data_IF_858396506129
#
_entry.id   IF_858396506129
#
_cell.length_a   1.000
_cell.length_b   1.000
_cell.length_c   1.000
_cell.angle_alpha   90.00
_cell.angle_beta   90.00
_cell.angle_gamma   90.00
#
_symmetry.space_group_name_H-M   'P 1'
#
loop_
_entity.id
_entity.type
_entity.pdbx_description
1 polymer ?
#
# COMPACT_ATOMS: atom_id res chain seq x y z
N UNK A 1 7.04 2.24 -3.47
CA UNK A 1 6.56 2.83 -2.80
C UNK A 1 6.18 1.50 -1.39
N UNK A 2 7.14 1.79 -0.73
CA UNK A 2 7.19 0.11 0.60
C UNK A 2 5.98 0.93 1.21
N UNK A 3 5.05 0.13 1.60
CA UNK A 3 3.67 0.34 2.17
C UNK A 3 4.25 -0.64 3.67
N UNK A 4 3.66 -0.32 4.49
CA UNK A 4 3.88 -0.60 6.23
C UNK A 4 2.84 -2.16 6.42
N UNK A 5 3.86 -3.11 6.18
CA UNK A 5 3.35 -4.35 6.14
C UNK A 5 3.20 -4.95 7.83
N UNK A 6 2.59 -5.23 8.78
CA UNK A 6 2.35 -5.83 10.05
C UNK A 6 1.58 -7.49 9.83
N UNK A 7 2.05 -8.59 10.89
CA UNK A 7 1.44 -9.64 10.75
C UNK A 7 1.60 -10.05 12.11
N UNK A 8 1.10 -11.18 12.34
CA UNK A 8 0.62 -11.94 13.78
C UNK A 8 0.89 -13.25 13.67
N UNK A 9 1.42 -13.53 15.26
CA UNK A 9 1.82 -14.52 15.46
C UNK A 9 0.54 -16.12 16.27
N UNK A 10 0.40 -16.74 15.27
CA UNK A 10 -0.86 -17.67 15.33
C UNK A 10 -0.85 -18.54 16.98
N UNK A 11 -1.44 -18.68 17.70
CA UNK A 11 -1.52 -19.47 18.59
C UNK A 11 -1.35 -20.37 18.97
N UNK A 12 -1.25 -21.41 17.34
CA UNK A 12 -0.81 -22.71 17.00
C UNK A 12 0.90 -22.34 17.39
N UNK A 13 1.14 -21.45 16.96
CA UNK A 13 2.92 -21.18 17.02
C UNK A 13 3.47 -20.42 18.11
N UNK A 14 2.53 -19.75 19.11
CA UNK A 14 3.22 -19.48 20.05
C UNK A 14 3.56 -20.60 21.45
N UNK A 15 4.54 -21.05 20.37
CA UNK A 15 5.96 -21.86 21.33
C UNK A 15 7.15 -20.96 21.17
N UNK A 16 8.55 -21.34 22.06
CA UNK A 16 8.90 -20.20 21.53
C UNK A 16 9.95 -21.32 20.11
N UNK A 17 10.50 -22.87 20.15
CA UNK A 17 10.74 -23.52 18.83
C UNK A 17 10.18 -22.85 17.85
N UNK A 18 8.82 -22.67 17.70
CA UNK A 18 7.91 -22.31 16.37
C UNK A 18 7.90 -20.80 16.16
N UNK A 19 7.59 -19.70 16.86
CA UNK A 19 7.72 -19.01 16.59
C UNK A 19 8.43 -17.83 15.04
N UNK A 20 9.95 -18.42 15.06
CA UNK A 20 10.88 -17.35 14.42
C UNK A 20 10.52 -18.85 12.86
N UNK A 21 10.03 -20.10 12.82
CA UNK A 21 9.70 -20.46 12.15
C UNK A 21 8.46 -20.41 11.38
N UNK A 22 7.38 -20.09 11.80
CA UNK A 22 6.46 -19.04 11.92
C UNK A 22 6.28 -17.73 11.32
N UNK A 23 6.77 -16.99 11.20
CA UNK A 23 7.26 -15.81 11.13
C UNK A 23 7.98 -15.69 9.23
N UNK A 24 9.13 -16.95 9.39
CA UNK A 24 9.76 -17.13 8.25
C UNK A 24 8.79 -17.37 7.18
N UNK A 25 7.67 -18.25 7.19
CA UNK A 25 6.82 -18.81 6.91
C UNK A 25 5.64 -17.75 6.29
N UNK A 26 5.05 -17.10 7.27
CA UNK A 26 4.70 -15.88 7.16
C UNK A 26 5.45 -15.10 5.89
N UNK A 27 6.56 -14.54 5.73
CA UNK A 27 7.83 -13.64 5.05
C UNK A 27 7.87 -14.68 3.70
N UNK A 28 7.63 -16.13 4.03
CA UNK A 28 7.79 -16.25 2.57
C UNK A 28 6.51 -16.69 1.68
N UNK A 29 5.50 -16.50 2.42
CA UNK A 29 3.71 -16.32 1.59
C UNK A 29 3.66 -15.32 1.14
N UNK A 30 4.28 -14.30 1.96
CA UNK A 30 3.98 -13.16 1.47
C UNK A 30 5.09 -12.25 0.31
N UNK A 31 6.23 -12.98 -0.16
CA UNK A 31 7.29 -12.36 -0.47
C UNK A 31 8.30 -11.83 -0.15
N UNK A 32 7.97 -11.59 1.10
CA UNK A 32 9.07 -10.37 1.88
C UNK A 32 10.26 -11.20 3.00
N UNK A 33 11.08 -10.26 2.76
CA UNK A 33 12.17 -10.37 3.57
C UNK A 33 12.12 -10.39 4.85
N UNK A 34 11.40 -8.90 5.63
CA UNK A 34 10.60 -8.70 6.89
C UNK A 34 9.71 -8.36 6.53
N UNK A 35 8.68 -8.28 7.84
CA UNK A 35 7.24 -7.15 8.26
C UNK A 35 7.90 -6.22 9.37
N UNK A 36 7.31 -4.77 8.97
CA UNK A 36 7.88 -3.72 9.64
C UNK A 36 7.37 -4.02 11.18
N UNK A 37 6.25 -4.82 11.67
CA UNK A 37 5.73 -4.91 13.07
C UNK A 37 5.32 -6.33 12.62
N UNK A 38 5.51 -7.03 14.27
CA UNK A 38 5.25 -8.68 14.40
C UNK A 38 5.06 -8.85 15.60
N UNK A 39 3.75 -9.06 15.68
CA UNK A 39 2.48 -9.11 16.76
C UNK A 39 2.45 -10.52 17.73
N UNK A 40 2.30 -10.64 18.89
CA UNK A 40 1.99 -11.77 19.50
C UNK A 40 0.22 -11.75 19.50
N UNK A 41 -0.27 -12.80 18.71
CA UNK A 41 -1.46 -12.57 18.49
C UNK A 41 -2.93 -12.71 19.75
N UNK A 42 -2.61 -13.01 20.51
CA UNK A 42 -2.78 -13.04 21.72
C UNK A 42 -2.27 -14.00 22.63
N UNK A 43 -2.45 -13.51 24.30
CA UNK A 43 -1.51 -14.20 25.44
C UNK A 43 -1.68 -16.15 25.62
N UNK A 44 -1.90 -16.94 24.11
CA UNK A 44 -2.77 -17.95 24.42
C UNK A 44 -1.90 -18.84 23.43
N UNK A 45 -1.60 -20.16 23.98
CA UNK A 45 -1.11 -20.82 23.28
C UNK A 45 -1.81 -22.37 22.97
N UNK A 46 -1.76 -22.79 21.68
CA UNK A 46 -3.27 -23.87 21.61
C UNK A 46 -2.40 -25.10 21.16
N UNK A 47 -2.87 -26.63 21.51
CA UNK A 47 -2.20 -27.71 20.77
C UNK A 47 -2.22 -26.87 18.76
N UNK A 48 -1.18 -28.12 18.41
CA UNK A 48 -1.33 -27.71 17.13
C UNK A 48 -2.63 -28.18 16.29
N UNK A 49 -2.90 -27.68 15.62
CA UNK A 49 -4.23 -28.17 14.28
C UNK A 49 -4.92 -26.92 13.83
N UNK A 50 -5.66 -26.96 13.16
CA UNK A 50 -6.75 -25.83 12.60
C UNK A 50 -6.78 -24.58 13.19
N UNK A 51 -6.61 -23.21 12.30
CA UNK A 51 -6.79 -22.21 13.27
C UNK A 51 -8.09 -21.94 12.97
N UNK A 52 -8.91 -22.07 14.49
CA UNK A 52 -10.15 -22.01 15.16
C UNK A 52 -9.98 -21.00 15.89
N UNK A 53 -10.99 -19.77 16.12
CA UNK A 53 -11.69 -18.89 16.17
C UNK A 53 -11.97 -18.91 17.51
N UNK A 54 -12.31 -20.34 17.74
CA UNK A 54 -13.37 -21.22 18.91
C UNK A 54 -12.69 -22.23 19.53
N UNK A 55 -12.06 -21.94 20.53
CA UNK A 55 -11.01 -23.21 20.93
C UNK A 55 -11.72 -24.02 22.73
N UNK A 56 -11.59 -25.24 22.74
CA UNK A 56 -12.38 -25.76 23.64
C UNK A 56 -11.13 -25.21 25.16
N UNK A 57 -11.16 -25.50 26.03
CA UNK A 57 -10.72 -25.51 26.84
C UNK A 57 -9.29 -27.02 27.11
N UNK A 58 -9.95 -27.57 26.45
CA UNK A 58 -9.21 -29.03 26.10
C UNK A 58 -7.71 -28.91 25.19
N UNK A 59 -7.83 -27.60 24.46
CA UNK A 59 -6.90 -27.27 23.30
C UNK A 59 -5.88 -26.38 23.99
N UNK A 60 -6.46 -25.38 24.75
CA UNK A 60 -5.04 -24.07 25.67
C UNK A 60 -3.98 -25.16 26.21
N UNK A 61 -2.86 -24.92 25.80
CA UNK A 61 -1.17 -25.32 26.80
C UNK A 61 -1.27 -23.91 27.72
N UNK A 62 -0.54 -24.25 28.82
CA UNK A 62 0.55 -23.36 29.72
C UNK A 62 0.52 -22.05 28.47
N UNK A 63 0.94 -20.96 29.02
CA UNK A 63 1.35 -20.10 27.55
C UNK A 63 2.79 -19.45 28.40
N UNK A 64 3.75 -20.10 27.66
CA UNK A 64 5.15 -19.87 27.83
C UNK A 64 5.35 -18.23 27.44
N UNK A 65 5.05 -17.02 27.87
CA UNK A 65 4.97 -16.27 27.78
C UNK A 65 6.59 -15.31 27.31
N UNK A 66 7.55 -15.91 28.15
CA UNK A 66 8.85 -15.34 28.36
C UNK A 66 9.42 -16.46 27.24
N UNK A 67 9.58 -17.55 26.98
CA UNK A 67 9.94 -18.44 25.80
C UNK A 67 9.40 -18.06 24.12
N UNK A 68 8.23 -17.94 24.61
CA UNK A 68 7.55 -17.16 23.15
C UNK A 68 8.17 -15.54 22.85
N UNK A 69 8.07 -14.56 23.97
CA UNK A 69 8.81 -13.52 24.10
C UNK A 69 10.17 -13.36 23.25
N UNK A 70 10.72 -14.27 24.24
CA UNK A 70 12.29 -14.30 23.58
C UNK A 70 13.04 -14.40 22.41
N UNK A 71 11.70 -15.67 22.14
CA UNK A 71 12.10 -16.09 20.13
C UNK A 71 11.25 -14.62 19.19
N UNK A 72 10.36 -13.78 19.76
CA UNK A 72 10.13 -12.43 18.84
C UNK A 72 11.17 -11.40 18.94
N UNK A 73 11.86 -11.66 20.53
CA UNK A 73 12.93 -10.70 19.94
C UNK A 73 14.21 -11.57 18.89
N UNK A 74 14.56 -12.18 18.72
CA UNK A 74 15.34 -13.07 18.26
C UNK A 74 14.90 -13.03 16.65
N UNK A 75 13.47 -12.95 16.23
CA UNK A 75 13.12 -12.68 15.07
C UNK A 75 13.60 -10.99 14.52
N UNK A 76 13.31 -10.18 15.68
CA UNK A 76 14.00 -8.90 15.70
C UNK A 76 15.51 -8.86 15.48
N UNK A 77 16.11 -9.53 16.19
CA UNK A 77 17.57 -9.96 15.97
C UNK A 77 18.36 -10.07 14.42
N UNK A 78 17.16 -11.29 14.11
CA UNK A 78 17.71 -11.77 12.50
C UNK A 78 17.25 -11.21 11.66
N UNK A 79 16.21 -9.97 12.07
CA UNK A 79 15.74 -8.59 11.04
C UNK A 79 14.78 -9.06 10.04
N UNK A 80 14.16 -10.02 11.06
CA UNK A 80 12.69 -10.60 10.00
C UNK A 80 11.62 -9.43 10.77
N UNK A 81 11.69 -9.47 11.73
CA UNK A 81 10.92 -8.08 11.74
C UNK A 81 11.70 -6.94 12.53
N UNK A 82 11.07 -5.53 11.92
CA UNK A 82 11.58 -4.32 12.13
C UNK A 82 11.13 -3.94 13.53
N UNK A 83 10.07 -4.43 13.80
CA UNK A 83 9.97 -3.82 15.55
C UNK A 83 8.33 -5.00 16.46
N UNK A 84 8.49 -5.22 16.84
CA UNK A 84 7.90 -6.61 17.83
C UNK A 84 6.38 -6.00 18.78
N UNK A 85 5.62 -6.67 18.85
CA UNK A 85 4.37 -5.91 19.67
C UNK A 85 3.58 -7.21 20.05
N UNK A 86 2.63 -7.14 20.94
CA UNK A 86 1.82 -7.59 20.96
C UNK A 86 0.15 -7.57 20.95
N UNK A 87 -0.72 -8.17 21.39
CA UNK A 87 -2.20 -7.77 20.75
C UNK A 87 -3.17 -8.43 21.86
N UNK A 88 -4.13 -7.72 22.69
CA UNK A 88 -4.93 -8.42 23.75
C UNK A 88 -4.01 -8.74 24.97
N UNK A 89 -3.29 -7.84 25.52
CA UNK A 89 -2.72 -7.93 26.58
C UNK A 89 -2.92 -6.94 27.53
N UNK A 90 -3.62 -7.19 28.60
CA UNK A 90 -3.72 -6.44 29.73
C UNK A 90 -2.70 -6.10 30.71
N UNK A 91 -2.88 -4.65 31.60
CA UNK A 91 -1.59 -4.08 31.54
C UNK A 91 -1.09 -5.03 33.15
N UNK A 92 -1.55 -6.37 33.82
CA UNK A 92 -0.77 -7.33 34.32
C UNK A 92 0.05 -7.97 33.79
N UNK A 93 -0.60 -8.98 32.34
CA UNK A 93 0.21 -9.33 31.24
C UNK A 93 1.45 -8.39 30.85
N UNK A 94 1.13 -7.33 30.59
CA UNK A 94 2.30 -6.33 30.18
C UNK A 94 3.44 -6.06 31.10
N UNK A 95 2.79 -6.07 32.16
CA UNK A 95 3.72 -6.00 33.70
C UNK A 95 4.53 -6.72 33.81
N UNK A 96 4.70 -7.66 33.71
CA UNK A 96 4.57 -9.55 33.87
C UNK A 96 5.94 -9.77 32.59
N UNK A 97 5.53 -9.22 31.42
CA UNK A 97 6.51 -9.22 30.16
C UNK A 97 7.51 -8.46 30.47
N UNK A 98 7.51 -7.20 30.84
CA UNK A 98 8.18 -6.26 30.53
C UNK A 98 9.53 -6.85 31.58
N UNK A 99 8.79 -7.10 32.77
CA UNK A 99 9.93 -8.02 33.56
C UNK A 99 11.59 -8.60 33.17
N UNK A 100 10.86 -9.09 32.55
CA UNK A 100 11.95 -10.25 31.62
C UNK A 100 12.08 -9.51 30.04
N UNK A 101 11.73 -8.45 29.38
CA UNK A 101 11.87 -8.08 27.90
C UNK A 101 13.07 -7.40 27.85
N UNK A 102 14.04 -7.98 26.90
CA UNK A 102 15.24 -7.11 26.46
C UNK A 102 15.13 -6.28 25.43
N UNK A 103 13.59 -6.59 24.63
CA UNK A 103 13.18 -5.51 23.54
C UNK A 103 12.09 -5.12 24.08
N UNK A 104 11.64 -4.22 24.87
CA UNK A 104 10.16 -4.16 24.90
C UNK A 104 8.91 -3.90 23.37
N UNK A 105 7.78 -3.90 23.87
CA UNK A 105 6.80 -3.85 22.86
C UNK A 105 6.79 -2.78 22.50
N UNK A 106 6.72 -2.85 21.20
CA UNK A 106 6.37 -1.33 20.79
C UNK A 106 4.98 -1.08 20.29
N UNK A 107 4.17 -2.03 20.07
CA UNK A 107 2.94 -1.93 20.21
C UNK A 107 1.93 -2.95 21.10
N UNK A 108 0.85 -2.56 21.58
CA UNK A 108 -0.40 -3.16 21.76
C UNK A 108 -1.28 -3.09 21.28
N UNK A 109 -2.28 -4.28 20.49
CA UNK A 109 -3.13 -3.87 19.68
C UNK A 109 -4.27 -4.48 20.26
N UNK A 110 -5.43 -3.62 21.06
CA UNK A 110 -6.62 -4.32 22.05
C UNK A 110 -7.76 -3.71 21.32
N UNK A 111 -9.00 -4.45 21.15
CA UNK A 111 -10.49 -3.89 20.90
C UNK A 111 -10.35 -2.26 22.21
N UNK A 112 -10.79 -1.61 20.62
CA UNK A 112 -11.35 -0.43 21.64
C UNK A 112 -12.06 0.30 20.80
N UNK A 113 -13.27 0.92 21.50
CA UNK A 113 -13.99 1.81 20.51
C UNK A 113 -14.89 2.59 21.77
N UNK A 114 -15.67 3.01 20.78
CA UNK A 114 -16.42 4.50 22.03
C UNK A 114 -16.50 4.26 23.23
N UNK A 115 -17.82 3.10 23.23
CA UNK A 115 -18.00 2.52 24.34
C UNK A 115 -17.08 2.37 25.39
N UNK A 116 -16.24 1.12 24.87
CA UNK A 116 -14.89 0.91 25.72
C UNK A 116 -13.70 0.85 25.31
N UNK A 117 -13.22 2.15 25.88
CA UNK A 117 -11.92 3.05 25.75
C UNK A 117 -10.56 2.35 27.01
N UNK A 118 -10.51 1.70 27.32
CA UNK A 118 -9.93 1.13 28.39
C UNK A 118 -8.61 1.87 28.88
N UNK A 119 -9.29 3.15 29.40
CA UNK A 119 -8.49 3.59 30.13
C UNK A 119 -7.16 3.39 30.37
N UNK A 120 -7.40 2.88 31.56
CA UNK A 120 -6.44 2.13 32.61
C UNK A 120 -5.27 1.59 32.04
N UNK A 121 -5.78 0.91 31.00
CA UNK A 121 -4.47 0.12 29.74
C UNK A 121 -3.24 1.31 29.14
N UNK A 122 -4.62 2.18 28.55
CA UNK A 122 -3.78 3.43 27.83
C UNK A 122 -2.96 4.23 28.36
N UNK A 123 -2.98 4.80 29.75
CA UNK A 123 -2.84 4.87 30.65
C UNK A 123 -1.26 4.12 30.73
N UNK A 124 -1.24 3.13 31.28
CA UNK A 124 -0.39 2.11 31.73
C UNK A 124 1.01 1.61 30.26
N UNK A 125 0.09 1.76 29.09
CA UNK A 125 1.54 1.52 27.94
C UNK A 125 1.68 2.88 27.31
N UNK A 126 1.21 4.18 28.07
CA UNK A 126 1.76 5.80 27.78
C UNK A 126 3.12 5.65 28.41
N UNK A 127 2.75 5.41 29.92
CA UNK A 127 3.61 5.44 31.03
C UNK A 127 5.12 4.45 30.26
N UNK A 128 5.03 3.32 30.19
CA UNK A 128 5.98 2.02 29.29
C UNK A 128 6.38 2.20 28.26
N UNK A 129 6.06 3.26 27.40
CA UNK A 129 6.60 3.77 26.42
C UNK A 129 5.74 2.71 25.09
N UNK A 130 4.92 2.34 24.91
CA UNK A 130 3.89 1.42 24.50
C UNK A 130 2.81 1.93 23.66
N UNK A 131 2.97 1.49 22.43
CA UNK A 131 1.81 2.33 21.38
C UNK A 131 0.70 1.60 21.53
N UNK A 132 -0.55 1.72 21.70
CA UNK A 132 -1.63 1.53 21.48
C UNK A 132 -2.39 1.37 20.70
N UNK A 133 -2.66 0.36 20.11
CA UNK A 133 -3.96 0.38 18.70
C UNK A 133 -4.85 -0.04 18.59
N UNK A 134 -6.09 0.25 18.48
CA UNK A 134 -7.46 0.30 18.06
C UNK A 134 -7.71 -0.79 17.16
N UNK A 135 -8.46 -1.99 17.46
CA UNK A 135 -8.67 -2.90 16.42
C UNK A 135 -10.54 -2.61 16.50
N UNK A 136 -11.25 -2.66 15.54
CA UNK A 136 -12.33 -2.39 15.79
C UNK A 136 -12.91 -1.01 16.32
N UNK A 137 -12.29 0.24 16.05
CA UNK A 137 -12.46 1.53 16.44
C UNK A 137 -14.09 2.24 16.75
N UNK A 138 -14.78 1.25 15.74
CA UNK A 138 -16.34 1.83 15.44
C UNK A 138 -17.23 0.79 15.89
N UNK A 139 -16.74 -0.20 17.10
CA UNK A 139 -17.19 -1.20 17.06
C UNK A 139 -17.22 -2.13 16.21
N UNK A 140 -17.93 -3.49 16.51
CA UNK A 140 -18.16 -4.78 15.75
C UNK A 140 -19.66 -4.84 15.47
N UNK A 141 -20.62 -4.90 14.19
CA UNK A 141 -21.73 -5.22 14.35
C UNK A 141 -22.54 -6.25 13.78
N UNK A 142 -23.04 -7.17 15.20
CA UNK A 142 -23.54 -8.41 14.98
C UNK A 142 -22.49 -9.60 15.47
N UNK A 143 -20.74 -9.46 15.31
CA UNK A 143 -20.13 -10.05 15.61
C UNK A 143 -19.98 -10.90 17.31
N UNK A 144 -19.30 -11.90 17.08
CA UNK A 144 -19.55 -12.71 18.62
C UNK A 144 -18.88 -12.43 19.93
N UNK A 145 -17.47 -11.06 19.44
CA UNK A 145 -16.24 -10.88 19.81
C UNK A 145 -17.51 -9.48 20.57
N UNK A 146 -16.89 -8.94 21.22
CA UNK A 146 -16.92 -7.52 21.87
C UNK A 146 -18.15 -7.22 23.58
N UNK A 147 -17.38 -6.62 24.28
CA UNK A 147 -17.58 -6.60 25.52
C UNK A 147 -18.97 -6.12 25.66
N UNK A 148 -19.88 -5.62 25.25
CA UNK A 148 -21.24 -5.22 25.45
C UNK A 148 -22.33 -5.59 24.86
N UNK A 149 -23.33 -6.09 25.28
CA UNK A 149 -24.71 -6.18 24.99
C UNK A 149 -25.38 -5.17 24.00
N UNK A 150 -25.10 -3.91 23.94
CA UNK A 150 -25.63 -2.93 23.66
C UNK A 150 -24.76 -2.26 21.86
N UNK A 151 -24.06 -2.91 21.76
CA UNK A 151 -22.94 -3.01 20.56
C UNK A 151 -23.98 -4.02 19.94
N UNK A 152 -24.67 -5.27 19.87
CA UNK A 152 -25.46 -5.88 19.50
C UNK A 152 -26.53 -5.14 18.71
N UNK A 153 -26.98 -3.80 19.40
CA UNK A 153 -27.88 -2.95 18.47
C UNK A 153 -27.31 -2.21 17.83
N UNK A 154 -27.50 -1.99 16.60
CA UNK A 154 -26.59 -1.53 15.49
C UNK A 154 -27.22 -0.01 15.78
N UNK A 155 -28.39 0.21 16.15
CA UNK A 155 -29.09 2.40 16.17
C UNK A 155 -28.27 2.51 17.50
N UNK A 156 -28.15 1.59 17.95
CA UNK A 156 -27.41 2.66 19.73
C UNK A 156 -26.55 2.50 19.61
N UNK A 157 -25.18 1.60 18.80
CA UNK A 157 -24.11 2.17 18.51
C UNK A 157 -24.00 3.03 17.52
N UNK A 158 -24.81 3.46 16.84
CA UNK A 158 -24.67 4.76 15.63
C UNK A 158 -24.92 5.62 16.32
N UNK A 159 -26.11 5.97 16.99
CA UNK A 159 -25.83 7.32 17.82
C UNK A 159 -25.07 6.96 18.75
N UNK A 160 -24.36 5.89 19.42
CA UNK A 160 -23.23 6.74 20.01
C UNK A 160 -22.23 7.45 19.02
N UNK A 161 -21.91 6.66 18.57
CA UNK A 161 -20.82 6.81 17.32
C UNK A 161 -21.03 8.40 16.95
N UNK A 162 -22.35 8.67 16.71
CA UNK A 162 -22.54 10.22 16.00
C UNK A 162 -22.15 10.96 17.51
N UNK A 163 -22.53 10.99 18.36
CA UNK A 163 -22.92 11.74 19.41
C UNK A 163 -21.34 12.27 20.09
N UNK A 164 -20.92 11.23 19.94
CA UNK A 164 -18.91 11.41 20.10
C UNK A 164 -18.19 12.01 19.07
N UNK A 165 -18.16 11.76 17.83
CA UNK A 165 -17.85 12.31 16.37
C UNK A 165 -18.14 13.30 16.62
N UNK A 166 -19.42 14.23 16.53
CA UNK A 166 -19.95 15.23 16.24
C UNK A 166 -19.43 16.28 17.68
N UNK A 167 -19.00 15.93 18.15
CA UNK A 167 -18.03 16.40 19.74
C UNK A 167 -16.91 16.76 19.15
N UNK A 168 -16.29 16.17 17.97
CA UNK A 168 -14.78 15.97 17.98
C UNK A 168 -14.49 16.34 16.37
N UNK A 169 -13.45 16.94 15.91
CA UNK A 169 -13.01 17.39 15.01
C UNK A 169 -12.03 15.41 14.57
N UNK A 170 -12.10 15.07 13.49
CA UNK A 170 -11.82 13.59 13.27
C UNK A 170 -11.27 13.64 11.42
N UNK A 171 -10.46 12.61 11.44
CA UNK A 171 -10.16 12.11 9.88
C UNK A 171 -10.53 10.94 10.33
N UNK A 172 -10.95 9.98 9.10
CA UNK A 172 -11.53 9.19 8.71
C UNK A 172 -10.58 8.45 7.94
N UNK A 173 -10.00 7.27 7.69
CA UNK A 173 -9.45 6.81 6.46
C UNK A 173 -9.98 5.56 6.40
N UNK A 174 -10.53 4.91 4.98
CA UNK A 174 -10.99 3.83 4.81
C UNK A 174 -10.31 3.33 3.76
N UNK A 175 -9.79 2.56 3.64
CA UNK A 175 -8.64 1.57 2.83
C UNK A 175 -9.81 0.46 1.78
N UNK A 176 -9.17 0.20 0.88
CA UNK A 176 -9.92 -0.97 -0.18
C UNK A 176 -11.52 -1.22 0.26
N UNK A 177 -12.58 0.22 -0.43
CA UNK A 177 -13.82 0.07 -0.46
C UNK A 177 -14.41 -0.48 -1.56
N UNK A 178 -15.17 -1.66 -1.31
CA UNK A 178 -15.43 -2.70 -2.83
C UNK A 178 -17.03 -1.75 -2.83
N UNK A 179 -17.34 -1.14 -1.68
CA UNK A 179 -19.01 -1.27 -1.61
C UNK A 179 -19.56 0.02 -1.00
N UNK A 180 -20.78 0.63 -1.17
CA UNK A 180 -21.03 2.16 -0.25
C UNK A 180 -21.01 2.04 0.66
N UNK A 181 -20.18 3.01 1.47
CA UNK A 181 -20.59 2.95 3.43
C UNK A 181 -21.74 3.66 3.27
N UNK A 182 -22.95 3.19 3.90
CA UNK A 182 -23.40 4.08 4.69
C UNK A 182 -23.02 4.84 6.09
N UNK A 183 -23.17 6.29 5.87
CA UNK A 183 -22.43 6.96 7.08
C UNK A 183 -23.10 6.77 7.79
N UNK A 184 -24.58 7.53 8.06
CA UNK A 184 -25.91 7.43 8.88
C UNK A 184 -25.97 6.00 9.59
N UNK A 185 -26.18 4.88 9.19
CA UNK A 185 -26.06 3.67 9.63
C UNK A 185 -24.95 3.44 10.77
N UNK A 186 -23.42 3.73 10.11
CA UNK A 186 -22.59 3.80 10.89
C UNK A 186 -22.17 4.50 11.85
N UNK A 187 -23.44 5.52 11.83
CA UNK A 187 -23.44 6.82 12.67
C UNK A 187 -21.84 8.24 12.86
N UNK A 188 -21.46 7.67 11.61
CA UNK A 188 -20.31 8.90 11.13
C UNK A 188 -21.22 10.06 10.62
N UNK A 189 -20.69 11.69 11.29
CA UNK A 189 -21.49 12.49 11.22
C UNK A 189 -20.71 13.08 9.80
N UNK A 190 -21.55 13.27 8.72
CA UNK A 190 -21.01 13.91 7.16
C UNK A 190 -20.29 14.87 7.72
N UNK A 191 -18.84 14.42 7.08
CA UNK A 191 -17.63 15.46 6.64
C UNK A 191 -18.24 16.92 6.26
N UNK A 192 -18.47 18.35 6.98
CA UNK A 192 -18.96 19.72 6.29
C UNK A 192 -17.81 20.84 7.27
N UNK A 193 -18.11 21.28 6.01
CA UNK A 193 -17.24 22.71 6.54
C UNK A 193 -17.33 23.31 7.79
N UNK A 194 -18.15 22.88 8.77
CA UNK A 194 -18.66 23.75 10.04
C UNK A 194 -17.49 22.21 11.24
N UNK A 195 -17.73 21.54 10.81
CA UNK A 195 -17.16 20.16 12.06
C UNK A 195 -15.84 20.10 11.51
N UNK A 196 -15.09 20.15 10.36
CA UNK A 196 -13.69 20.47 9.67
C UNK A 196 -13.68 18.82 9.98
N UNK A 197 -14.06 17.62 10.24
CA UNK A 197 -13.92 16.45 9.80
C UNK A 197 -13.53 16.13 8.46
N UNK A 198 -13.28 15.18 7.93
CA UNK A 198 -13.06 14.63 6.85
C UNK A 198 -12.87 12.86 7.02
N UNK A 199 -13.28 12.31 5.87
CA UNK A 199 -12.92 11.01 5.29
C UNK A 199 -12.61 11.20 4.40
N UNK A 200 -11.67 9.87 4.35
CA UNK A 200 -10.93 9.87 2.99
C UNK A 200 -10.68 8.41 2.58
N UNK A 201 -11.08 7.81 1.60
CA UNK A 201 -10.90 6.60 1.09
C UNK A 201 -10.39 6.25 0.08
N UNK A 202 -10.50 4.86 -0.14
CA UNK A 202 -9.57 4.56 -1.84
C UNK A 202 -10.27 3.41 -1.69
N UNK A 203 -10.20 2.99 -3.40
CA UNK A 203 -11.44 2.14 -4.29
C UNK A 203 -10.50 2.08 -5.54
N UNK A 204 -10.76 0.39 -6.03
CA UNK A 204 -10.42 0.49 -7.08
C UNK A 204 -11.62 0.70 -8.28
N UNK A 205 -12.57 1.07 -7.72
CA UNK A 205 -13.95 1.06 -8.73
C UNK A 205 -14.26 2.67 -8.76
N UNK A 206 -14.03 3.17 -9.97
CA UNK A 206 -14.84 4.59 -10.34
C UNK A 206 -15.98 4.68 -10.16
N UNK A 207 -16.85 4.10 -10.62
CA UNK A 207 -18.15 3.67 -10.06
C UNK A 207 -18.79 4.17 -8.46
N UNK A 208 -17.79 3.55 -7.84
CA UNK A 208 -18.04 3.69 -6.41
C UNK A 208 -17.71 5.12 -5.61
N UNK A 209 -16.19 5.67 -6.26
CA UNK A 209 -16.19 6.75 -5.90
C UNK A 209 -17.18 7.77 -6.31
N UNK A 210 -18.06 8.00 -7.31
CA UNK A 210 -18.94 9.18 -7.89
C UNK A 210 -20.18 8.32 -6.65
N UNK A 211 -20.38 7.14 -6.13
CA UNK A 211 -21.42 7.06 -5.43
C UNK A 211 -21.44 7.44 -3.70
N UNK A 212 -19.81 7.10 -3.28
CA UNK A 212 -19.51 8.03 -2.34
C UNK A 212 -19.91 9.79 -2.06
N UNK A 213 -19.31 9.87 -3.25
CA UNK A 213 -19.00 11.56 -2.80
C UNK A 213 -20.63 12.41 -3.05
N UNK A 214 -21.46 11.98 -3.58
CA UNK A 214 -22.82 12.39 -3.60
C UNK A 214 -23.51 12.47 -5.29
N UNK A 215 -24.23 12.27 -5.69
CA UNK A 215 -24.96 12.64 -6.99
C UNK A 215 -25.00 13.99 -7.19
N UNK A 216 -25.13 15.35 -6.76
CA UNK A 216 -25.53 16.61 -6.53
C UNK A 216 -24.06 17.10 -7.15
N UNK A 217 -23.04 16.78 -7.48
CA UNK A 217 -21.89 17.38 -8.11
C UNK A 217 -21.38 16.91 -9.28
N UNK A 218 -21.72 15.36 -9.45
CA UNK A 218 -21.93 14.55 -10.66
C UNK A 218 -22.73 15.09 -11.74
N UNK A 219 -24.46 15.02 -11.03
CA UNK A 219 -24.94 15.06 -12.06
C UNK A 219 -26.06 16.75 -12.54
N UNK A 220 -24.84 17.60 -11.55
CA UNK A 220 -24.89 18.88 -12.20
C UNK A 220 -25.39 19.08 -13.48
N UNK A 221 -24.60 18.59 -14.49
CA UNK A 221 -24.12 19.13 -15.94
C UNK A 221 -23.86 17.51 -16.27
N UNK A 222 -24.47 16.69 -17.34
CA UNK A 222 -23.71 15.39 -17.63
C UNK A 222 -22.42 15.44 -18.56
N UNK A 223 -21.74 16.37 -18.72
CA UNK A 223 -20.44 16.42 -18.72
C UNK A 223 -19.51 16.67 -17.62
N UNK A 224 -19.90 17.01 -16.58
CA UNK A 224 -18.89 17.53 -15.53
C UNK A 224 -18.39 15.89 -15.25
N UNK A 225 -19.17 14.85 -15.38
CA UNK A 225 -17.99 13.63 -14.86
C UNK A 225 -16.83 13.26 -15.68
N UNK A 226 -16.90 13.91 -16.97
CA UNK A 226 -16.07 13.58 -18.13
C UNK A 226 -15.10 14.61 -18.18
N UNK A 227 -15.58 15.84 -17.41
CA UNK A 227 -14.89 16.81 -17.35
C UNK A 227 -13.68 16.97 -15.74
N UNK A 228 -14.24 16.24 -15.06
CA UNK A 228 -14.05 16.26 -13.52
C UNK A 228 -12.53 14.72 -14.01
N UNK A 229 -12.54 13.69 -15.19
CA UNK A 229 -11.62 13.00 -15.18
C UNK A 229 -10.31 13.86 -15.74
N UNK A 230 -10.74 14.61 -16.82
CA UNK A 230 -9.53 15.51 -17.42
C UNK A 230 -9.33 15.96 -16.16
N UNK A 231 -9.67 16.68 -15.45
CA UNK A 231 -8.84 17.76 -14.45
C UNK A 231 -7.96 16.55 -13.57
N UNK A 232 -8.55 15.28 -13.19
CA UNK A 232 -7.78 14.50 -12.57
C UNK A 232 -6.48 14.14 -13.29
N UNK A 233 -7.00 13.68 -14.66
CA UNK A 233 -5.63 13.53 -15.31
C UNK A 233 -4.52 14.57 -15.52
N UNK A 234 -4.78 15.76 -15.88
CA UNK A 234 -4.15 17.07 -15.09
C UNK A 234 -3.09 17.20 -14.39
N UNK A 235 -3.66 16.15 -12.86
CA UNK A 235 -3.26 15.87 -11.77
C UNK A 235 -2.08 14.86 -11.98
N UNK A 236 -2.10 14.43 -12.97
CA UNK A 236 -0.59 13.23 -13.04
C UNK A 236 -0.48 12.33 -11.61
N UNK A 237 -1.73 12.03 -11.32
CA UNK A 237 -1.64 11.13 -10.00
C UNK A 237 -0.98 11.43 -8.54
N UNK A 238 -0.82 12.82 -8.85
CA UNK A 238 -0.58 13.66 -7.48
C UNK A 238 -1.01 13.54 -6.29
N UNK A 239 -0.97 13.13 -4.93
CA UNK A 239 -1.73 13.04 -4.65
C UNK A 239 -2.15 14.33 -3.73
N UNK A 240 -1.46 15.40 -3.78
CA UNK A 240 -1.31 16.88 -2.91
C UNK A 240 -2.28 17.80 -4.15
N UNK A 241 -2.01 17.18 -5.42
CA UNK A 241 -2.44 18.19 -6.59
C UNK A 241 -3.74 17.61 -6.51
N UNK A 242 -4.66 16.59 -6.41
CA UNK A 242 -5.55 15.42 -6.75
C UNK A 242 -6.51 16.26 -5.15
N UNK A 243 -5.53 16.99 -4.18
CA UNK A 243 -6.61 16.87 -2.87
C UNK A 243 -6.82 18.56 -3.13
N UNK A 244 -5.70 19.60 -3.61
CA UNK A 244 -5.94 20.49 -3.66
C UNK A 244 -6.66 20.83 -4.86
N UNK A 245 -6.71 20.70 -6.02
CA UNK A 245 -7.85 20.88 -7.24
C UNK A 245 -8.66 20.17 -6.81
N UNK A 246 -9.30 19.02 -6.17
CA UNK A 246 -10.05 18.53 -6.09
C UNK A 246 -11.26 19.74 -4.64
N UNK A 247 -10.31 19.71 -4.15
CA UNK A 247 -11.54 20.96 -3.18
C UNK A 247 -11.81 22.44 -3.79
N UNK A 248 -10.99 22.76 -4.79
CA UNK A 248 -11.75 24.07 -5.39
C UNK A 248 -12.34 23.70 -6.49
N UNK A 249 -12.33 22.17 -7.25
CA UNK A 249 -13.15 21.97 -7.80
C UNK A 249 -14.88 21.41 -7.50
N UNK A 250 -14.55 21.03 -5.99
CA UNK A 250 -15.80 20.61 -5.07
C UNK A 250 -16.84 21.70 -4.77
N UNK A 251 -16.46 22.92 -5.31
CA UNK A 251 -17.84 23.99 -5.67
C UNK A 251 -17.99 24.11 -6.21
N UNK A 252 -17.67 23.72 -7.75
CA UNK A 252 -18.04 24.21 -9.45
C UNK A 252 -18.90 23.50 -9.74
N UNK A 253 -20.26 24.09 -10.30
CA UNK A 253 -21.13 23.19 -11.20
C UNK A 253 -21.55 23.68 -12.22
N UNK A 254 -20.93 24.20 -13.01
CA UNK A 254 -21.04 24.40 -14.20
C UNK A 254 -19.78 24.12 -15.08
N UNK A 255 -20.29 23.99 -16.30
CA UNK A 255 -18.97 23.44 -17.03
C UNK A 255 -18.08 24.78 -17.79
N UNK A 256 -18.74 25.72 -17.65
CA UNK A 256 -17.64 26.73 -18.03
C UNK A 256 -16.43 26.83 -16.81
N UNK A 257 -16.50 26.71 -15.76
CA UNK A 257 -15.70 26.86 -14.41
C UNK A 257 -15.27 25.94 -14.32
N UNK A 258 -15.65 24.14 -14.65
CA UNK A 258 -14.46 23.55 -14.98
C UNK A 258 -13.60 23.37 -16.51
N UNK A 259 -14.15 23.39 -17.43
CA UNK A 259 -13.14 24.21 -18.95
C UNK A 259 -12.07 25.46 -18.19
N UNK A 260 -12.72 26.20 -17.47
CA UNK A 260 -11.33 27.20 -17.14
C UNK A 260 -10.80 26.59 -16.42
N UNK A 261 -11.04 25.35 -15.38
CA UNK A 261 -10.12 24.86 -14.67
C UNK A 261 -8.91 23.95 -15.60
N UNK A 262 -9.52 23.27 -16.16
CA UNK A 262 -8.93 22.39 -17.27
C UNK A 262 -7.68 23.22 -18.03
N UNK A 263 -8.10 24.74 -18.85
CA UNK A 263 -7.26 25.36 -18.64
C UNK A 263 -6.48 26.03 -18.53
N UNK A 264 -6.67 26.43 -16.94
CA UNK A 264 -5.77 26.96 -16.20
C UNK A 264 -4.64 25.90 -16.00
N UNK A 265 -5.24 24.62 -15.87
CA UNK A 265 -4.39 23.42 -15.49
C UNK A 265 -3.25 22.94 -16.70
N UNK A 266 -3.94 23.25 -17.77
CA UNK A 266 -2.60 22.72 -18.95
C UNK A 266 -2.28 24.18 -19.35
N UNK A 267 -2.36 25.44 -18.90
CA UNK A 267 -1.75 26.18 -19.02
C UNK A 267 -0.68 26.20 -18.32
N UNK A 268 -0.95 25.98 -17.04
CA UNK A 268 -0.07 26.24 -15.94
C UNK A 268 0.81 25.28 -15.99
N UNK A 269 0.45 23.88 -16.23
CA UNK A 269 0.99 22.36 -16.82
C UNK A 269 2.18 22.76 -18.10
N UNK A 270 1.43 24.02 -18.83
CA UNK A 270 2.79 24.78 -20.29
C UNK A 270 3.36 25.76 -20.29
N UNK A 271 3.39 26.29 -19.06
CA UNK A 271 4.39 27.00 -18.38
C UNK A 271 5.43 26.25 -17.53
N UNK A 272 5.17 25.21 -17.36
CA UNK A 272 5.82 23.68 -16.67
C UNK A 272 5.89 22.95 -18.52
N UNK A 273 4.82 22.62 -19.22
CA UNK A 273 5.36 21.92 -20.61
C UNK A 273 6.46 22.94 -21.45
N UNK A 274 7.50 22.77 -20.96
CA UNK A 274 9.08 22.69 -21.68
C UNK A 274 9.70 21.75 -21.16
N UNK A 275 9.13 21.14 -19.76
CA UNK A 275 9.89 19.72 -19.35
C UNK A 275 9.84 18.56 -20.13
N UNK A 276 8.50 17.85 -20.81
CA UNK A 276 9.03 17.50 -21.50
C UNK A 276 9.53 17.35 -22.77
N UNK A 277 9.49 18.78 -23.24
CA UNK A 277 10.07 19.45 -25.02
C UNK A 277 11.56 19.91 -24.31
N UNK A 278 12.16 20.27 -23.02
CA UNK A 278 13.23 20.18 -22.50
C UNK A 278 14.12 18.86 -22.09
N UNK A 279 13.36 18.25 -21.16
CA UNK A 279 14.14 17.10 -20.86
C UNK A 279 13.86 15.29 -21.28
N UNK A 280 12.82 14.98 -22.18
CA UNK A 280 13.04 14.17 -23.17
C UNK A 280 13.55 14.13 -23.70
N UNK A 281 14.79 15.45 -24.98
CA UNK A 281 15.27 15.82 -26.06
C UNK A 281 16.73 15.35 -24.91
N UNK A 282 16.54 15.74 -23.88
CA UNK A 282 18.26 16.06 -22.76
C UNK A 282 17.95 14.51 -22.43
N UNK A 283 17.33 13.67 -21.84
CA UNK A 283 17.29 12.37 -22.20
C UNK A 283 17.60 10.96 -23.50
N UNK A 284 17.00 11.71 -24.30
CA UNK A 284 17.48 10.85 -25.86
C UNK A 284 18.80 11.32 -25.70
N UNK A 285 19.85 12.04 -25.43
CA UNK A 285 21.09 11.99 -25.34
C UNK A 285 21.86 10.91 -24.81
N UNK A 286 20.90 10.75 -23.39
CA UNK A 286 21.19 9.30 -22.85
C UNK A 286 21.10 8.07 -23.62
N UNK A 287 19.88 7.96 -24.47
CA UNK A 287 19.24 6.81 -25.25
C UNK A 287 20.21 6.76 -26.80
N UNK A 288 20.71 7.77 -27.19
CA UNK A 288 21.37 7.93 -28.48
C UNK A 288 22.72 7.77 -28.51
N UNK A 289 23.65 7.62 -27.13
CA UNK A 289 24.89 7.30 -26.83
C UNK A 289 25.08 5.65 -25.81
N UNK A 290 23.45 5.33 -25.79
CA UNK A 290 23.85 3.67 -26.05
C UNK A 290 24.64 3.16 -27.51
N UNK A 291 25.69 2.15 -26.56
CA UNK A 291 26.90 1.60 -27.37
C UNK A 291 26.70 0.96 -29.02
N UNK A 292 25.28 0.43 -28.67
CA UNK A 292 24.83 0.24 -30.30
C UNK A 292 23.44 -0.14 -30.64
N UNK A 293 23.03 -0.26 -31.79
CA UNK A 293 21.55 -0.05 -32.07
C UNK A 293 20.58 -1.77 -30.91
N UNK A 294 21.72 -2.69 -31.20
CA UNK A 294 20.77 -3.69 -30.15
C UNK A 294 20.94 -3.48 -28.59
N UNK A 295 21.54 -2.82 -28.06
CA UNK A 295 20.93 -2.41 -26.54
C UNK A 295 20.08 -1.00 -26.71
N UNK A 296 19.75 -0.60 -27.53
CA UNK A 296 18.72 0.52 -27.77
C UNK A 296 17.56 -0.36 -28.18
N UNK A 297 17.01 -1.43 -29.12
CA UNK A 297 15.95 -2.30 -29.19
C UNK A 297 16.03 -2.53 -27.73
N UNK A 298 16.82 -3.15 -27.48
CA UNK A 298 16.10 -4.15 -25.94
C UNK A 298 15.82 -2.54 -25.07
N UNK A 299 16.66 -1.62 -24.81
CA UNK A 299 15.87 -0.55 -24.09
C UNK A 299 14.33 -0.52 -24.51
N UNK A 300 13.85 -0.19 -26.06
CA UNK A 300 12.50 0.25 -26.41
C UNK A 300 11.88 -1.03 -26.07
N UNK A 301 12.13 -2.62 -26.42
CA UNK A 301 11.58 -3.44 -25.70
C UNK A 301 10.95 -3.25 -24.29
N UNK A 302 11.89 -2.84 -23.20
CA UNK A 302 11.24 -2.76 -22.15
C UNK A 302 9.94 -1.88 -21.75
N UNK A 303 9.34 -1.21 -22.89
CA UNK A 303 8.54 -0.31 -22.62
C UNK A 303 7.02 -1.07 -22.53
N UNK A 304 7.08 -2.07 -23.23
CA UNK A 304 5.91 -2.76 -23.46
C UNK A 304 5.52 -3.71 -21.96
N UNK A 305 6.48 -3.27 -21.06
CA UNK A 305 5.74 -3.85 -19.51
C UNK A 305 4.69 -2.66 -19.14
N UNK A 306 3.93 -2.74 -18.16
CA UNK A 306 3.37 -1.58 -17.44
C UNK A 306 4.29 -0.92 -16.22
N UNK A 307 3.92 0.56 -16.06
CA UNK A 307 4.85 1.38 -15.33
C UNK A 307 4.86 0.56 -13.85
N UNK A 308 5.92 0.83 -13.24
CA UNK A 308 6.57 0.38 -12.35
C UNK A 308 6.70 -1.37 -11.87
N UNK A 309 6.34 -1.96 -13.18
CA UNK A 309 6.65 -2.93 -13.54
C UNK A 309 7.98 -3.57 -13.08
N UNK A 310 8.14 -5.34 -11.69
CA UNK A 310 9.28 -5.64 -11.95
C UNK A 310 9.53 -6.73 -13.11
N UNK A 311 10.41 -6.64 -13.98
CA UNK A 311 10.84 -7.99 -15.21
C UNK A 311 11.63 -8.21 -14.66
N UNK A 312 11.40 -10.12 -14.76
CA UNK A 312 12.70 -10.85 -14.49
C UNK A 312 13.66 -10.97 -15.43
N UNK A 313 15.07 -10.99 -15.07
CA UNK A 313 16.22 -10.51 -15.85
C UNK A 313 16.07 -11.91 -16.79
N UNK A 314 16.08 -13.27 -16.22
CA UNK A 314 16.12 -14.15 -17.16
C UNK A 314 15.28 -14.01 -18.66
N UNK A 315 13.93 -13.91 -18.24
CA UNK A 315 12.93 -13.77 -18.93
C UNK A 315 12.67 -12.90 -20.26
N UNK A 316 13.59 -11.69 -19.66
CA UNK A 316 13.61 -10.74 -20.70
C UNK A 316 14.70 -10.97 -21.39
N UNK A 317 15.89 -11.54 -21.17
CA UNK A 317 16.79 -12.10 -22.20
C UNK A 317 16.41 -12.84 -23.31
N UNK A 318 15.55 -13.90 -22.29
CA UNK A 318 14.57 -14.80 -23.20
C UNK A 318 14.11 -13.93 -24.40
N UNK A 319 13.29 -13.51 -24.01
CA UNK A 319 12.38 -12.31 -25.18
C UNK A 319 13.11 -11.56 -25.89
N UNK A 320 14.29 -10.89 -25.68
CA UNK A 320 15.28 -10.68 -26.76
C UNK A 320 16.17 -11.05 -27.60
N UNK A 321 16.23 -12.62 -26.99
CA UNK A 321 16.81 -13.44 -27.54
C UNK A 321 15.42 -14.19 -28.89
N UNK A 322 14.38 -14.01 -28.36
CA UNK A 322 12.97 -14.37 -29.32
C UNK A 322 12.92 -13.71 -30.17
N UNK A 323 12.70 -12.37 -30.16
CA UNK A 323 12.89 -11.08 -30.88
C UNK A 323 14.10 -11.26 -31.96
N UNK A 324 14.90 -11.45 -31.52
CA UNK A 324 16.24 -11.83 -32.57
C UNK A 324 17.46 -10.24 -32.27
N UNK A 325 17.26 -9.81 -31.37
CA UNK A 325 18.01 -9.15 -30.61
C UNK A 325 19.42 -9.23 -30.13
N UNK A 326 19.73 -10.66 -29.77
CA UNK A 326 20.78 -10.69 -29.55
C UNK A 326 20.89 -11.98 -30.13
N UNK A 327 21.70 -11.95 -31.49
CA UNK A 327 22.02 -12.90 -33.05
C UNK A 327 23.04 -13.67 -32.38
N UNK A 328 24.23 -13.11 -32.29
CA UNK A 328 25.63 -13.53 -32.13
C UNK A 328 26.49 -14.78 -31.02
N UNK A 329 25.74 -15.67 -30.63
CA UNK A 329 25.89 -16.56 -30.02
C UNK A 329 26.24 -18.13 -30.50
N UNK A 330 27.08 -18.38 -29.98
CA UNK A 330 27.26 -20.44 -30.11
C UNK A 330 26.27 -21.23 -29.21
N UNK A 331 26.53 -21.10 -27.86
CA UNK A 331 24.79 -21.51 -27.44
C UNK A 331 23.85 -20.84 -26.48
N UNK A 332 23.20 -20.57 -25.48
CA UNK A 332 22.15 -20.44 -24.88
C UNK A 332 23.08 -19.50 -23.54
N UNK A 333 23.85 -20.17 -23.05
CA UNK A 333 24.47 -19.21 -21.71
C UNK A 333 25.47 -18.26 -22.50
N UNK A 334 26.10 -18.16 -23.31
CA UNK A 334 26.72 -17.06 -24.23
C UNK A 334 25.25 -16.07 -24.39
N UNK A 335 24.67 -16.15 -25.15
CA UNK A 335 23.23 -15.53 -25.34
C UNK A 335 22.72 -14.63 -23.52
N UNK A 336 22.87 -15.53 -23.11
CA UNK A 336 22.20 -14.93 -21.28
C UNK A 336 23.55 -14.05 -20.62
N UNK A 337 25.24 -14.60 -21.12
CA UNK A 337 26.03 -13.48 -21.09
C UNK A 337 25.85 -11.99 -21.67
N UNK A 338 25.66 -12.29 -22.63
CA UNK A 338 25.23 -10.81 -23.49
C UNK A 338 24.24 -10.28 -23.04
N UNK A 339 22.95 -10.97 -22.87
CA UNK A 339 21.87 -10.63 -22.49
C UNK A 339 21.90 -9.66 -20.94
N UNK A 340 22.72 -9.97 -19.78
CA UNK A 340 23.49 -9.01 -18.92
C UNK A 340 24.12 -8.08 -18.60
N UNK A 341 24.89 -8.10 -19.87
CA UNK A 341 26.12 -7.13 -20.46
C UNK A 341 25.25 -5.85 -20.68
N UNK A 342 23.97 -6.36 -21.46
CA UNK A 342 22.70 -5.42 -21.99
C UNK A 342 22.36 -4.75 -20.59
N UNK A 343 21.73 -5.82 -20.02
CA UNK A 343 21.11 -5.43 -18.56
C UNK A 343 21.87 -3.94 -17.74
N UNK A 344 23.18 -4.79 -17.33
CA UNK A 344 24.01 -3.64 -16.91
C UNK A 344 24.45 -2.46 -17.32
N UNK A 345 24.65 -2.35 -19.01
CA UNK A 345 25.09 -1.26 -19.39
C UNK A 345 23.66 -0.45 -19.32
N UNK A 346 22.47 -0.87 -19.49
CA UNK A 346 21.48 -0.12 -19.19
C UNK A 346 21.01 0.56 -17.82
N UNK A 347 21.42 -0.30 -16.90
CA UNK A 347 21.40 0.32 -15.79
C UNK A 347 22.54 1.20 -15.47
N UNK A 348 23.82 1.56 -15.86
CA UNK A 348 24.85 2.53 -15.94
C UNK A 348 24.54 3.72 -16.56
N UNK A 349 23.38 3.24 -17.57
CA UNK A 349 22.67 4.67 -17.79
C UNK A 349 21.36 4.97 -17.57
N UNK A 350 21.38 4.31 -16.37
CA UNK A 350 20.40 5.20 -15.34
C UNK A 350 19.12 4.79 -16.31
N UNK A 351 18.67 4.19 -17.46
CA UNK A 351 17.97 3.44 -18.36
C UNK A 351 17.28 1.93 -17.83
N UNK A 352 17.86 1.73 -17.32
CA UNK A 352 16.65 0.62 -16.29
C UNK A 352 17.67 0.71 -14.44
N UNK A 353 16.53 0.92 -13.70
CA UNK A 353 16.94 0.17 -12.33
C UNK A 353 16.80 -0.96 -11.64
N UNK A 354 16.95 -1.40 -11.00
CA UNK A 354 16.61 -2.59 -10.04
C UNK A 354 15.42 -2.81 -9.21
N UNK A 355 14.87 -4.08 -9.54
CA UNK A 355 13.39 -4.59 -9.50
C UNK A 355 13.45 -4.30 -7.77
N UNK A 356 12.49 -4.28 -7.46
CA UNK A 356 11.80 -4.07 -6.28
C UNK A 356 11.95 -5.51 -5.22
N UNK A 357 12.30 -6.61 -5.37
CA UNK A 357 11.85 -8.14 -4.98
C UNK A 357 13.49 -8.64 -4.78
N UNK A 358 14.24 -8.64 -6.02
CA UNK A 358 15.01 -9.43 -6.33
C UNK A 358 16.05 -8.64 -6.86
N UNK A 359 17.87 -8.62 -6.73
CA UNK A 359 18.99 -8.50 -7.84
C UNK A 359 18.72 -9.67 -9.11
N UNK A 360 17.39 -10.22 -9.08
CA UNK A 360 17.08 -10.94 -10.73
C UNK A 360 16.11 -9.76 -11.21
N UNK A 361 15.42 -8.84 -11.11
CA UNK A 361 14.45 -8.16 -11.24
C UNK A 361 15.44 -6.90 -11.63
N UNK A 362 14.35 -6.34 -13.16
CA UNK A 362 14.90 -4.77 -13.48
C UNK A 362 13.44 -3.97 -13.50
N UNK A 363 13.37 -3.05 -13.93
CA UNK A 363 12.51 -2.31 -13.43
C UNK A 363 12.92 -0.59 -14.48
N UNK A 364 11.68 0.11 -15.41
CA UNK A 364 11.84 1.39 -15.98
C UNK A 364 11.05 2.09 -15.30
N UNK A 365 11.80 3.17 -14.98
CA UNK A 365 11.26 4.07 -13.66
C UNK A 365 10.74 4.92 -15.13
N UNK A 366 9.36 5.85 -14.75
CA UNK A 366 7.86 6.13 -15.27
C UNK A 366 8.52 7.70 -16.07
N UNK A 367 9.36 8.32 -16.13
CA UNK A 367 9.91 9.51 -17.37
C UNK A 367 10.58 8.57 -18.11
N UNK A 368 11.56 7.16 -17.53
CA UNK A 368 12.29 6.45 -18.61
C UNK A 368 11.49 5.83 -19.21
N UNK A 369 10.46 5.39 -18.82
CA UNK A 369 9.34 4.38 -20.21
C UNK A 369 8.47 5.39 -20.66
N UNK A 370 8.19 6.90 -20.12
CA UNK A 370 7.98 7.67 -21.35
C UNK A 370 8.81 8.05 -22.20
N UNK A 371 9.84 8.24 -21.83
CA UNK A 371 10.93 8.31 -22.88
C UNK A 371 11.15 7.16 -24.03
N UNK A 372 11.36 6.11 -24.02
CA UNK A 372 11.13 4.79 -24.47
C UNK A 372 9.86 5.19 -25.42
N UNK A 373 8.50 5.04 -24.78
CA UNK A 373 7.67 5.31 -25.38
C UNK A 373 7.25 6.27 -26.78
N UNK A 374 7.79 7.61 -26.00
CA UNK A 374 7.94 8.59 -26.92
C UNK A 374 9.13 8.43 -28.36
N UNK A 375 10.29 8.19 -28.56
CA UNK A 375 11.32 7.27 -29.20
C UNK A 375 10.65 6.28 -30.33
N UNK A 376 10.01 5.27 -29.43
CA UNK A 376 9.07 4.05 -30.31
C UNK A 376 8.25 4.90 -31.72
N UNK A 377 7.39 5.73 -30.86
CA UNK A 377 6.48 6.51 -31.30
C UNK A 377 7.30 7.28 -32.75
N UNK A 378 8.05 7.90 -32.45
CA UNK A 378 8.66 8.97 -33.55
C UNK A 378 9.34 7.91 -34.43
N UNK A 379 9.85 7.15 -34.41
CA UNK A 379 10.80 5.98 -35.16
C UNK A 379 9.86 4.95 -36.26
N UNK A 380 8.33 4.93 -36.23
CA UNK A 380 7.50 5.06 -37.23
C UNK A 380 7.60 6.03 -38.03
N UNK A 381 8.60 6.74 -38.14
CA UNK A 381 8.57 7.89 -39.56
C UNK A 381 10.24 7.35 -40.10
N UNK A 382 11.02 6.87 -39.28
CA UNK A 382 12.15 6.58 -39.90
C UNK A 382 13.04 5.22 -39.68
N UNK A 383 12.57 4.39 -40.57
CA UNK A 383 13.02 2.64 -40.40
C UNK A 383 12.47 1.87 -39.58
N UNK A 384 11.45 0.90 -40.48
CA UNK A 384 10.68 -0.25 -40.13
C UNK A 384 11.17 -0.88 -39.23
N UNK A 385 10.66 -1.28 -37.91
CA UNK A 385 10.29 -2.22 -37.19
C UNK A 385 8.86 -2.43 -36.49
N UNK A 386 8.08 -2.89 -36.21
CA UNK A 386 6.29 -3.74 -36.38
C UNK A 386 6.69 -4.52 -35.48
N UNK A 387 6.29 -4.25 -33.81
CA UNK A 387 6.11 -4.87 -33.24
C UNK A 387 4.74 -5.92 -33.51
N UNK A 388 4.93 -7.27 -33.45
CA UNK A 388 3.89 -7.89 -33.79
C UNK A 388 3.46 -8.78 -32.87
#
# INVERSE_FOLDING_TARGET
MTGHVSSKLWCIDADRDLVVPALKNTLQKLGLEYVDLYLVHWPVRLKKGEMVFTFNNEDLLPFDMRGTWEAMEECCRLGLAKSIGVSNFACKKLSQLLDHATIPPAVNQVEMNLAWQQRKLIDFCKEKGIHVSAWSPLGANGAWWGSTAEDANSNLRASRIFSALSKKKFVLLLDDIWDRVDFESVGIPFPNSENKSKVIFTTRSEALCGRMVGDEVFNSHPEIPKLAELVAKECAGLPLALITIGRTMASKKTTHEWNRAIIVLRKSASEFSGMGDEVLPLLKFSYDNLPNDTIQSCFLYCSLYPEDFDINKEELIEHWVGEGFITEFDDMNQARYQGHNIIETLKLACMLERGNNTDSEVKMHDVIRDLALWIACECGRKKDMFFV
#
